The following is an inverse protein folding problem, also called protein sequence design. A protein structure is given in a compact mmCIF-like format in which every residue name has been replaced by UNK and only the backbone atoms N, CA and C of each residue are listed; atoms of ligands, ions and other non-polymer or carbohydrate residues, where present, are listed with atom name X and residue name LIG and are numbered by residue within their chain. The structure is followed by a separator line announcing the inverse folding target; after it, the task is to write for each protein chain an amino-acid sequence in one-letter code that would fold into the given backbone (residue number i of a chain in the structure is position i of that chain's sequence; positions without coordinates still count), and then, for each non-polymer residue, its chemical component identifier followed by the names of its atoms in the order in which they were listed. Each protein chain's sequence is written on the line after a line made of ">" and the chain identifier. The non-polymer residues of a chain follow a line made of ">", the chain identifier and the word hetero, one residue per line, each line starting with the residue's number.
data_IF_292631304961
#
_entry.id   IF_292631304961
#
_cell.length_a   1.000
_cell.length_b   1.000
_cell.length_c   1.000
_cell.angle_alpha   90.00
_cell.angle_beta   90.00
_cell.angle_gamma   90.00
#
_symmetry.space_group_name_H-M   'P 1'
#
loop_
_entity.id
_entity.type
_entity.pdbx_description
1 polymer ?
#
# COMPACT_ATOMS: atom_id res chain seq x y z
N UNK A 1 7.90 20.16 5.44
CA UNK A 1 8.04 19.51 3.88
C UNK A 1 8.36 18.13 3.43
N UNK A 2 9.11 17.29 3.72
CA UNK A 2 9.04 16.25 3.53
C UNK A 2 8.17 14.90 3.48
N UNK A 3 7.61 15.70 4.71
CA UNK A 3 6.12 14.54 5.23
C UNK A 3 4.83 14.77 4.28
N UNK A 4 5.23 16.30 4.04
CA UNK A 4 3.94 16.80 2.90
C UNK A 4 4.41 15.53 1.44
N UNK A 5 5.57 16.04 1.02
CA UNK A 5 5.38 15.26 -0.10
C UNK A 5 5.28 14.08 0.09
N UNK A 6 5.73 13.47 0.42
CA UNK A 6 5.73 11.25 0.85
C UNK A 6 4.42 11.42 0.87
N UNK A 7 3.38 12.22 1.69
CA UNK A 7 2.45 12.09 1.49
C UNK A 7 1.19 11.99 -0.01
N UNK A 8 1.40 13.61 -0.43
CA UNK A 8 1.17 13.59 -1.80
C UNK A 8 1.31 12.35 -2.44
N UNK A 9 2.67 11.97 -2.68
CA UNK A 9 3.16 11.01 -3.26
C UNK A 9 2.55 9.35 -3.00
N UNK A 10 2.37 9.63 -1.59
CA UNK A 10 1.38 7.81 -2.16
C UNK A 10 0.37 8.20 -2.16
N UNK A 11 -0.35 9.26 -2.16
CA UNK A 11 -1.92 9.67 -2.31
C UNK A 11 -2.07 8.77 -4.33
N UNK A 12 -0.69 9.80 -4.78
CA UNK A 12 -0.61 9.59 -6.34
C UNK A 12 -0.49 8.17 -6.73
N UNK A 13 0.18 7.38 -5.69
CA UNK A 13 0.89 5.73 -5.92
C UNK A 13 -0.58 4.79 -5.50
N UNK A 14 -1.78 5.52 -4.27
CA UNK A 14 -2.75 4.25 -3.71
C UNK A 14 -4.07 5.07 -4.49
N UNK A 15 -4.45 6.20 -4.43
CA UNK A 15 -5.66 6.79 -4.66
C UNK A 15 -5.94 6.57 -6.46
N UNK A 16 -4.63 7.17 -7.10
CA UNK A 16 -4.83 7.30 -8.46
C UNK A 16 -4.86 6.54 -9.35
N UNK A 17 -4.59 5.67 -9.19
CA UNK A 17 -4.41 4.25 -10.11
C UNK A 17 -5.71 3.49 -9.55
N UNK A 18 -6.61 3.90 -8.63
CA UNK A 18 -8.03 2.85 -7.99
C UNK A 18 -8.81 2.99 -8.75
N UNK A 19 -9.46 4.09 -9.80
CA UNK A 19 -10.27 3.99 -10.63
C UNK A 19 -10.39 3.75 -11.78
N UNK A 20 -8.93 3.19 -12.53
CA UNK A 20 -8.84 3.46 -13.33
C UNK A 20 -8.48 1.69 -13.49
N UNK A 21 -7.62 0.73 -11.98
CA UNK A 21 -7.95 -0.78 -11.67
C UNK A 21 -8.94 -0.98 -11.75
N UNK A 22 -9.97 -0.45 -11.63
CA UNK A 22 -11.92 -0.51 -11.04
C UNK A 22 -11.75 -1.21 -12.49
N UNK A 23 -11.36 0.03 -13.49
CA UNK A 23 -12.52 -0.12 -14.93
C UNK A 23 -11.54 -1.54 -15.45
N UNK A 24 -10.35 -1.42 -15.44
CA UNK A 24 -9.69 -2.84 -16.07
C UNK A 24 -10.52 -3.66 -15.79
N UNK A 25 -10.95 -3.88 -14.54
CA UNK A 25 -11.21 -5.47 -13.76
C UNK A 25 -12.86 -5.52 -14.39
N UNK A 26 -13.57 -4.27 -14.19
CA UNK A 26 -15.13 -4.54 -14.99
C UNK A 26 -15.06 -4.64 -16.60
N UNK A 27 -14.31 -3.87 -16.95
CA UNK A 27 -14.29 -3.89 -18.97
C UNK A 27 -13.50 -5.40 -18.99
N UNK A 28 -12.90 -6.11 -18.03
CA UNK A 28 -12.28 -7.48 -18.37
C UNK A 28 -11.13 -7.37 -19.16
N UNK A 29 -10.21 -6.01 -19.07
CA UNK A 29 -9.34 -6.17 -20.14
C UNK A 29 -8.08 -6.55 -18.68
N UNK A 30 -7.90 -6.54 -17.94
CA UNK A 30 -6.96 -6.87 -16.69
C UNK A 30 -7.29 -8.35 -16.54
N UNK A 31 -6.67 -9.27 -17.09
CA UNK A 31 -6.51 -11.15 -17.33
C UNK A 31 -5.55 -11.81 -15.67
N UNK A 32 -4.91 -10.81 -15.18
CA UNK A 32 -4.43 -11.30 -13.87
C UNK A 32 -5.44 -12.46 -13.24
N UNK A 33 -4.99 -13.42 -12.47
CA UNK A 33 -6.06 -14.48 -11.98
C UNK A 33 -7.16 -13.61 -10.59
N UNK A 34 -8.17 -14.09 -10.49
CA UNK A 34 -8.75 -13.59 -9.59
C UNK A 34 -7.66 -13.45 -8.05
N UNK A 35 -7.30 -14.56 -7.74
CA UNK A 35 -6.55 -14.42 -6.39
C UNK A 35 -5.54 -12.61 -6.59
N UNK A 36 -4.95 -12.70 -7.34
CA UNK A 36 -4.13 -11.35 -7.68
C UNK A 36 -4.86 -9.87 -7.42
N UNK A 37 -5.90 -9.64 -8.40
CA UNK A 37 -6.87 -8.72 -8.02
C UNK A 37 -7.29 -8.62 -6.79
N UNK A 38 -8.02 -9.57 -5.91
CA UNK A 38 -7.96 -9.46 -4.50
C UNK A 38 -6.87 -9.12 -3.46
N UNK A 39 -5.57 -9.50 -3.59
CA UNK A 39 -4.07 -9.20 -3.32
C UNK A 39 -4.04 -8.01 -3.35
N UNK A 40 -4.44 -7.56 -4.37
CA UNK A 40 -4.35 -5.94 -5.56
C UNK A 40 -4.88 -5.72 -4.41
N UNK A 41 -6.11 -5.13 -4.65
CA UNK A 41 -7.52 -4.19 -3.81
C UNK A 41 -7.46 -4.41 -2.25
N UNK A 42 -6.97 -5.64 -1.95
CA UNK A 42 -6.67 -5.39 -0.31
C UNK A 42 -5.71 -4.60 0.60
N UNK A 43 -4.70 -5.05 -0.46
CA UNK A 43 -3.09 -3.79 -0.27
C UNK A 43 -3.75 -2.60 -0.30
N UNK A 44 -3.90 -2.17 -1.66
CA UNK A 44 -4.44 -0.71 -2.03
C UNK A 44 -5.48 -0.10 -0.88
N UNK A 45 -6.70 -1.30 -0.17
CA UNK A 45 -7.61 -0.43 0.10
C UNK A 45 -7.26 -0.34 1.96
N UNK A 46 -6.34 -1.30 2.79
CA UNK A 46 -5.37 -1.14 3.68
C UNK A 46 -4.42 -0.40 3.48
N UNK A 47 -3.78 0.07 2.75
CA UNK A 47 -2.77 1.01 2.77
C UNK A 47 -3.57 2.58 2.64
N UNK A 48 -4.49 2.81 1.87
CA UNK A 48 -5.26 3.71 1.73
C UNK A 48 -5.56 4.42 3.11
N UNK A 49 -6.17 3.41 4.01
CA UNK A 49 -6.63 3.65 5.18
C UNK A 49 -5.97 4.36 6.16
N UNK A 50 -4.11 3.49 6.17
CA UNK A 50 -3.35 4.40 6.65
C UNK A 50 -2.84 5.75 6.18
N UNK A 51 -3.46 6.12 5.23
CA UNK A 51 -3.00 7.38 4.99
C UNK A 51 -4.20 8.56 4.97
N UNK A 52 -4.97 7.96 6.38
CA UNK A 52 -5.86 8.99 7.12
C UNK A 52 -5.50 9.10 8.38
N UNK A 53 -4.26 8.32 9.08
CA UNK A 53 -3.42 8.85 10.06
C UNK A 53 -2.28 9.37 9.53
N UNK A 54 -1.81 9.26 8.63
CA UNK A 54 -0.64 10.00 7.89
C UNK A 54 -1.07 11.25 8.02
N UNK A 55 -2.58 12.01 7.26
CA UNK A 55 -3.55 13.17 7.43
C UNK A 55 -3.44 13.57 8.81
N UNK A 56 -3.72 13.13 9.37
CA UNK A 56 -3.85 13.05 10.89
C UNK A 56 -2.69 13.37 11.73
N UNK A 57 -1.69 12.79 11.14
CA UNK A 57 0.10 13.39 11.84
C UNK A 57 0.13 14.97 11.17
N UNK A 58 -0.18 14.80 9.91
CA UNK A 58 -0.19 16.54 9.09
C UNK A 58 -0.19 17.76 9.23
N UNK A 59 -1.82 17.62 10.26
CA UNK A 59 -2.95 18.49 10.72
C UNK A 59 -3.28 18.50 12.00
N UNK A 60 -2.55 17.61 12.76
CA UNK A 60 -2.26 17.59 14.68
C UNK A 60 -4.02 16.94 15.09
N UNK A 61 -4.66 16.52 13.50
CA UNK A 61 -6.29 15.95 13.94
C UNK A 61 -6.20 14.37 14.28
N UNK A 62 -7.15 14.11 15.47
CA UNK A 62 -7.43 13.04 15.94
C UNK A 62 -8.27 11.96 15.09
N UNK A 63 -8.20 11.29 14.66
CA UNK A 63 -9.06 10.73 14.22
C UNK A 63 -8.96 8.84 14.62
N UNK A 64 -9.77 8.44 14.82
CA UNK A 64 -9.76 7.14 15.52
C UNK A 64 -9.16 6.77 16.91
N UNK A 65 -8.82 5.67 17.37
CA UNK A 65 -8.02 5.83 19.02
C UNK A 65 -6.51 5.49 18.53
N UNK A 66 -5.66 5.89 19.27
CA UNK A 66 -4.70 5.00 19.42
C UNK A 66 -4.40 4.00 19.42
N UNK A 67 -4.57 2.86 19.65
CA UNK A 67 -4.83 1.44 19.79
C UNK A 67 -5.62 0.93 18.55
N UNK A 68 -6.44 1.55 17.51
CA UNK A 68 -6.67 1.25 16.21
C UNK A 68 -5.35 0.89 15.50
N UNK A 69 -4.74 2.43 15.48
CA UNK A 69 -3.30 2.42 14.87
C UNK A 69 -2.07 1.69 14.89
N UNK A 70 -2.41 1.35 16.42
CA UNK A 70 -1.55 0.41 16.72
C UNK A 70 -1.44 -1.21 16.25
N UNK A 71 -2.92 -1.39 16.12
CA UNK A 71 -3.10 -2.81 15.67
C UNK A 71 -3.29 -2.52 14.10
N UNK A 72 -3.67 -1.33 13.25
CA UNK A 72 -3.40 -1.53 11.82
C UNK A 72 -1.58 -1.29 11.67
N UNK A 73 -0.67 -0.38 11.97
CA UNK A 73 0.63 -0.94 12.27
C UNK A 73 0.91 -2.08 12.18
N UNK A 74 0.57 -3.10 13.15
CA UNK A 74 0.80 -4.65 13.42
C UNK A 74 0.18 -5.39 12.02
N UNK A 75 -0.76 -5.02 12.14
CA UNK A 75 -1.19 -5.70 10.57
C UNK A 75 -0.24 -5.18 9.06
N UNK A 76 0.06 -3.51 9.06
CA UNK A 76 0.72 -3.47 7.99
C UNK A 76 2.08 -3.87 7.85
N UNK A 77 3.00 -4.20 8.81
CA UNK A 77 3.91 -5.17 8.94
C UNK A 77 3.87 -6.28 8.85
N UNK A 78 3.09 -6.90 9.07
CA UNK A 78 2.78 -8.30 9.03
C UNK A 78 2.54 -8.58 7.20
N UNK A 79 1.79 -7.72 7.11
CA UNK A 79 1.50 -7.45 5.20
C UNK A 79 2.65 -7.18 4.35
N UNK A 80 3.49 -6.44 5.10
CA UNK A 80 4.66 -6.17 4.46
C UNK A 80 5.78 -7.19 4.38
N UNK A 81 5.99 -8.04 5.27
CA UNK A 81 6.44 -9.35 5.40
C UNK A 81 6.11 -10.78 4.85
N UNK A 82 4.71 -10.51 4.56
CA UNK A 82 4.14 -11.91 4.30
C UNK A 82 4.51 -12.18 2.52
N UNK A 83 4.94 -11.42 1.67
CA UNK A 83 4.71 -11.49 0.19
C UNK A 83 6.80 -12.05 0.52
N UNK A 84 7.51 -11.63 1.15
CA UNK A 84 9.19 -12.68 1.52
C UNK A 84 8.46 -13.96 0.89
N UNK A 85 7.31 -14.45 1.64
CA UNK A 85 7.34 -16.05 2.04
C UNK A 85 5.98 -16.42 0.54
N UNK A 86 4.91 -15.84 0.18
CA UNK A 86 4.09 -15.55 -0.39
C UNK A 86 3.80 -14.61 -0.94
N UNK A 87 3.20 -14.62 -2.24
CA UNK A 87 2.59 -13.08 -2.45
C UNK A 87 2.26 -13.57 -4.49
N UNK A 88 0.52 -14.31 -4.47
CA UNK A 88 0.08 -14.31 -5.54
C UNK A 88 0.53 -13.43 -6.92
N UNK A 89 0.57 -11.80 -6.06
CA UNK A 89 0.80 -10.85 -7.07
C UNK A 89 2.22 -10.72 -7.08
N UNK A 90 3.29 -10.95 -6.45
CA UNK A 90 4.71 -10.83 -6.90
C UNK A 90 5.01 -12.19 -8.09
N UNK A 91 4.38 -13.50 -7.93
CA UNK A 91 4.44 -14.49 -8.45
C UNK A 91 3.74 -13.52 -10.01
N UNK A 92 3.13 -13.82 -10.20
CA UNK A 92 2.56 -13.44 -11.16
C UNK A 92 3.33 -12.01 -12.03
N UNK A 93 3.62 -10.97 -11.13
CA UNK A 93 4.42 -9.70 -11.55
C UNK A 93 5.82 -10.49 -12.20
N UNK A 94 6.62 -10.99 -12.05
CA UNK A 94 7.77 -11.89 -12.11
C UNK A 94 7.69 -12.76 -13.19
N UNK A 95 6.76 -13.72 -13.30
CA UNK A 95 6.25 -13.92 -14.83
C UNK A 95 6.28 -13.26 -15.72
N UNK A 96 5.38 -12.03 -15.90
CA UNK A 96 5.07 -10.81 -17.16
C UNK A 96 5.79 -10.09 -17.45
N UNK A 97 7.01 -9.84 -16.15
CA UNK A 97 8.32 -8.59 -16.59
C UNK A 97 9.34 -8.94 -16.46
N UNK A 98 9.71 -10.31 -15.64
CA UNK A 98 10.76 -10.89 -15.27
C UNK A 98 11.36 -10.66 -14.22
N UNK A 99 12.05 -11.54 -13.49
CA UNK A 99 12.08 -12.26 -11.96
C UNK A 99 13.09 -10.76 -11.58
N UNK A 100 14.13 -10.05 -12.21
CA UNK A 100 14.93 -9.38 -11.76
C UNK A 100 14.37 -7.90 -11.52
N UNK A 101 13.80 -7.27 -12.52
CA UNK A 101 12.85 -6.40 -12.41
C UNK A 101 11.73 -5.95 -11.27
N UNK A 102 10.68 -7.71 -11.13
CA UNK A 102 10.08 -7.51 -10.16
C UNK A 102 10.89 -7.11 -8.87
N UNK A 103 11.87 -7.69 -8.95
CA UNK A 103 12.55 -7.50 -7.51
C UNK A 103 13.14 -5.94 -6.80
N UNK A 104 13.60 -5.22 -7.97
CA UNK A 104 13.73 -4.35 -8.05
C UNK A 104 12.37 -3.34 -7.66
N UNK A 105 11.48 -3.28 -8.40
CA UNK A 105 10.36 -2.48 -7.79
C UNK A 105 9.70 -2.88 -6.80
N UNK A 106 10.03 -4.03 -6.10
CA UNK A 106 9.14 -4.25 -4.91
C UNK A 106 10.47 -4.01 -3.78
N UNK A 107 11.36 -3.76 -4.13
CA UNK A 107 12.20 -2.99 -3.43
C UNK A 107 12.45 -1.70 -3.09
N UNK A 108 12.06 -1.20 -4.92
CA UNK A 108 11.80 0.76 -4.62
C UNK A 108 10.64 0.85 -3.71
N UNK A 109 8.96 -0.32 -4.00
CA UNK A 109 7.99 -0.05 -3.31
C UNK A 109 7.94 -0.10 -1.82
N UNK A 110 8.70 -1.22 -1.39
CA UNK A 110 9.06 -0.59 0.49
C UNK A 110 9.39 0.20 1.00
N UNK A 111 10.59 0.81 0.10
CA UNK A 111 11.05 2.14 0.16
C UNK A 111 10.19 3.34 0.49
N UNK A 112 8.90 3.29 -0.47
CA UNK A 112 8.17 4.28 -1.27
C UNK A 112 7.02 4.29 0.21
N UNK A 113 6.78 3.15 0.12
CA UNK A 113 5.72 3.40 1.44
C UNK A 113 6.58 3.31 3.38
N UNK A 114 7.90 3.38 3.35
CA UNK A 114 8.22 3.30 4.49
C UNK A 114 7.68 4.76 5.36
N UNK A 115 7.64 5.93 4.85
CA UNK A 115 6.91 7.12 5.15
C UNK A 115 5.70 7.22 5.67
N UNK A 116 4.66 6.21 5.00
CA UNK A 116 3.64 6.01 5.46
C UNK A 116 3.18 5.12 7.08
N UNK A 117 4.49 3.81 7.10
CA UNK A 117 4.74 3.24 8.21
C UNK A 117 4.55 4.23 9.11
N UNK A 118 5.95 5.08 9.22
CA UNK A 118 6.87 5.75 10.37
C UNK A 118 5.77 6.78 10.61
N UNK A 119 4.86 8.00 9.99
CA UNK A 119 3.97 8.52 9.84
C UNK A 119 2.53 7.95 10.84
N UNK A 120 2.10 6.85 10.44
CA UNK A 120 1.58 6.37 11.37
C UNK A 120 1.57 5.35 12.91
N UNK A 121 3.34 5.22 12.97
CA UNK A 121 3.87 5.51 14.14
C UNK A 121 3.71 5.98 14.84
N UNK A 122 4.02 7.65 14.49
CA UNK A 122 4.33 9.16 15.21
C UNK A 122 2.92 9.26 15.44
N UNK A 123 2.04 9.07 14.55
CA UNK A 123 0.53 9.02 14.92
C UNK A 123 -0.11 8.43 16.28
N UNK A 124 0.39 7.39 16.17
CA UNK A 124 -0.21 6.61 17.37
C UNK A 124 0.19 6.33 18.61
N UNK A 125 1.44 6.95 18.76
CA UNK A 125 2.16 6.72 20.02
C UNK A 125 2.68 8.32 20.34
#
# INVERSE_FOLDING_TARGET
>A
MFWQISFWILIALIVLPFPFKVFEYLSGKDKSPMIVKVEEMANAIFMALGLVAFHGFLTDTVYLTSAFWKGWLLIAIAWSVLPIFWSPKLAYAAEVMGKNRMRILAGVSCILYLPLIFAVYFYAF
#
